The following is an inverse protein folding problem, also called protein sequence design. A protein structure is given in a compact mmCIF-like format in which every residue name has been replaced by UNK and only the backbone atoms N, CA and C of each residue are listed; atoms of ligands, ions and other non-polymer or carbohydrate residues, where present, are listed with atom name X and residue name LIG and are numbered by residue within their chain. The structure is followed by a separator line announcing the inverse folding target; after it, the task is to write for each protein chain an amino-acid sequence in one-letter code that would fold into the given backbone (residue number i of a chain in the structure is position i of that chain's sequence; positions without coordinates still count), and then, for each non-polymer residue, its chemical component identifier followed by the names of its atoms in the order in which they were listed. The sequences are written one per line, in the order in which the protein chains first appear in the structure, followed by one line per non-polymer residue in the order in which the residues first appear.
data_IF_283756810057
#
_entry.id   IF_283756810057
#
_cell.length_a   1.000
_cell.length_b   1.000
_cell.length_c   1.000
_cell.angle_alpha   90.00
_cell.angle_beta   90.00
_cell.angle_gamma   90.00
#
_symmetry.space_group_name_H-M   'P 1'
#
loop_
_entity.id
_entity.type
_entity.pdbx_description
1 polymer ?
#
# COMPACT_ATOMS: atom_id res chain seq x y z
N UNK A 1 -18.01 3.20 -58.68
CA UNK A 1 -19.06 3.06 -58.31
C UNK A 1 -20.09 1.50 -57.66
N UNK A 2 -19.91 1.30 -56.83
CA UNK A 2 -20.96 0.34 -56.15
C UNK A 2 -20.48 -1.54 -55.57
N UNK A 3 -20.40 -1.48 -55.09
CA UNK A 3 -20.45 -2.85 -53.85
C UNK A 3 -20.49 -4.11 -54.25
N UNK A 4 -19.45 -5.01 -53.75
CA UNK A 4 -19.49 -6.40 -53.52
C UNK A 4 -20.98 -6.99 -52.82
N UNK A 5 -21.36 -7.96 -52.90
CA UNK A 5 -22.52 -8.23 -52.34
C UNK A 5 -22.21 -9.73 -51.39
N UNK A 6 -23.41 -9.19 -50.13
CA UNK A 6 -23.84 -10.79 -49.52
C UNK A 6 -23.13 -11.89 -48.94
N UNK A 7 -22.27 -12.05 -47.95
CA UNK A 7 -22.00 -13.21 -47.47
C UNK A 7 -23.48 -13.46 -46.34
N UNK A 8 -23.96 -14.80 -47.18
CA UNK A 8 -25.20 -15.45 -46.40
C UNK A 8 -24.63 -16.50 -45.26
N UNK A 9 -24.77 -16.06 -43.95
CA UNK A 9 -24.56 -17.13 -42.86
C UNK A 9 -25.27 -17.79 -42.60
N UNK A 10 -25.53 -19.23 -42.78
CA UNK A 10 -25.70 -20.44 -42.50
C UNK A 10 -25.40 -20.98 -41.26
N UNK A 11 -26.38 -21.19 -40.81
CA UNK A 11 -26.76 -21.36 -39.16
C UNK A 11 -27.54 -22.72 -38.85
N UNK A 12 -26.09 -23.84 -38.79
CA UNK A 12 -26.52 -25.27 -39.03
C UNK A 12 -26.70 -25.58 -37.23
N UNK A 13 -27.79 -26.59 -37.20
CA UNK A 13 -28.59 -26.87 -36.32
C UNK A 13 -27.45 -27.40 -35.05
N UNK A 14 -27.54 -27.18 -34.04
CA UNK A 14 -26.46 -26.58 -32.96
C UNK A 14 -27.39 -27.96 -32.19
N UNK A 15 -26.77 -29.11 -31.98
CA UNK A 15 -26.69 -30.24 -31.02
C UNK A 15 -26.98 -29.64 -29.36
N UNK A 16 -27.94 -30.11 -28.66
CA UNK A 16 -28.03 -29.84 -27.08
C UNK A 16 -27.28 -29.78 -26.45
N UNK A 17 -25.67 -30.36 -26.37
CA UNK A 17 -24.87 -30.24 -26.21
C UNK A 17 -23.69 -29.25 -25.95
N UNK A 18 -24.23 -28.46 -27.66
CA UNK A 18 -23.09 -27.49 -27.92
C UNK A 18 -23.76 -26.47 -27.15
N UNK A 19 -25.39 -26.32 -27.27
CA UNK A 19 -25.95 -25.21 -26.13
C UNK A 19 -25.62 -25.21 -24.89
N UNK A 20 -25.22 -26.45 -24.35
CA UNK A 20 -25.15 -26.14 -23.24
C UNK A 20 -23.87 -26.23 -23.31
N UNK A 21 -22.27 -26.25 -23.81
CA UNK A 21 -21.65 -25.55 -23.98
C UNK A 21 -21.01 -24.19 -24.30
N UNK A 22 -21.75 -23.87 -24.94
CA UNK A 22 -21.87 -22.74 -24.85
C UNK A 22 -22.30 -21.84 -23.99
N UNK A 23 -23.74 -22.06 -23.02
CA UNK A 23 -23.81 -21.73 -22.01
C UNK A 23 -22.64 -22.07 -20.83
N UNK A 24 -21.74 -23.04 -20.58
CA UNK A 24 -21.19 -23.25 -19.74
C UNK A 24 -19.66 -22.19 -20.31
N UNK A 25 -19.51 -22.26 -21.75
CA UNK A 25 -18.43 -21.35 -21.67
C UNK A 25 -18.87 -20.06 -21.77
N UNK A 26 -19.39 -19.49 -21.71
CA UNK A 26 -20.15 -17.87 -22.14
C UNK A 26 -20.20 -17.21 -19.76
N UNK A 27 -20.48 -18.63 -19.26
CA UNK A 27 -21.02 -18.20 -18.08
C UNK A 27 -19.22 -18.32 -17.33
N UNK A 28 -18.85 -19.43 -18.00
CA UNK A 28 -16.98 -19.33 -17.55
C UNK A 28 -16.26 -17.52 -17.91
N UNK A 29 -16.55 -17.50 -18.64
CA UNK A 29 -16.07 -16.23 -19.30
C UNK A 29 -16.30 -14.85 -18.68
N UNK A 30 -17.46 -15.41 -18.40
CA UNK A 30 -18.65 -14.37 -17.42
C UNK A 30 -17.77 -14.12 -16.36
N UNK A 31 -17.22 -15.42 -15.66
CA UNK A 31 -17.44 -15.78 -14.22
C UNK A 31 -15.34 -15.08 -14.42
N UNK A 32 -14.85 -15.50 -15.40
CA UNK A 32 -12.97 -14.75 -15.88
C UNK A 32 -13.22 -13.10 -15.98
N UNK A 33 -14.57 -12.88 -16.36
CA UNK A 33 -14.14 -11.49 -17.03
C UNK A 33 -14.65 -10.61 -15.30
N UNK A 34 -15.46 -11.30 -14.65
CA UNK A 34 -15.21 -9.99 -13.62
C UNK A 34 -14.80 -10.70 -12.81
N UNK A 35 -13.86 -11.91 -12.82
CA UNK A 35 -12.48 -11.99 -11.80
C UNK A 35 -11.74 -11.45 -12.18
N UNK A 36 -11.91 -10.92 -13.47
CA UNK A 36 -9.94 -10.33 -14.13
C UNK A 36 -10.67 -8.85 -13.57
N UNK A 37 -12.03 -8.23 -13.64
CA UNK A 37 -12.53 -6.76 -13.43
C UNK A 37 -12.24 -6.80 -11.68
N UNK A 38 -12.66 -7.48 -11.02
CA UNK A 38 -12.32 -7.75 -9.37
C UNK A 38 -11.41 -7.75 -9.16
N UNK A 39 -10.21 -8.74 -9.66
CA UNK A 39 -8.80 -8.52 -9.59
C UNK A 39 -8.26 -6.84 -10.19
N UNK A 40 -9.11 -6.23 -10.93
CA UNK A 40 -9.12 -5.08 -11.26
C UNK A 40 -10.10 -4.00 -11.27
N UNK A 41 -10.07 -4.30 -9.94
CA UNK A 41 -11.50 -3.34 -9.39
C UNK A 41 -11.35 -1.63 -9.68
N UNK A 42 -12.71 -1.17 -9.79
CA UNK A 42 -12.86 0.04 -9.03
C UNK A 42 -14.70 0.03 -9.26
N UNK A 43 -15.10 0.56 -8.17
CA UNK A 43 -16.33 1.22 -8.16
C UNK A 43 -16.15 2.56 -7.24
N UNK A 44 -16.42 3.82 -8.19
CA UNK A 44 -16.87 5.23 -7.94
C UNK A 44 -15.74 5.88 -7.30
N UNK A 45 -14.83 6.28 -7.88
CA UNK A 45 -14.78 7.81 -7.76
C UNK A 45 -14.90 8.49 -9.01
N UNK A 46 -16.28 8.26 -9.52
CA UNK A 46 -16.23 8.25 -11.12
C UNK A 46 -16.76 9.39 -11.70
N UNK A 47 -15.79 10.07 -10.92
CA UNK A 47 -14.79 11.14 -12.37
C UNK A 47 -14.05 10.35 -12.31
N UNK A 48 -13.51 8.80 -12.80
CA UNK A 48 -12.56 7.68 -13.70
C UNK A 48 -11.89 9.09 -14.31
N UNK A 49 -10.90 9.72 -13.76
CA UNK A 49 -9.68 10.45 -14.71
C UNK A 49 -10.58 11.15 -16.01
N UNK A 50 -11.47 12.08 -15.87
CA UNK A 50 -12.52 12.42 -16.90
C UNK A 50 -11.80 13.40 -17.73
N UNK A 51 -11.04 13.98 -17.49
CA UNK A 51 -9.25 14.29 -18.30
C UNK A 51 -8.09 13.53 -18.01
N UNK A 52 -8.43 12.73 -18.16
CA UNK A 52 -6.76 11.76 -18.48
C UNK A 52 -5.65 13.19 -18.60
N UNK A 53 -5.22 13.25 -17.44
CA UNK A 53 -3.77 13.73 -17.91
C UNK A 53 -3.83 15.35 -18.65
N UNK A 54 -4.55 15.71 -17.81
CA UNK A 54 -4.24 17.38 -18.60
C UNK A 54 -3.44 17.51 -17.01
N UNK A 55 -2.44 17.32 -16.86
CA UNK A 55 -1.24 16.30 -17.48
C UNK A 55 -0.41 15.84 -16.14
N UNK A 56 0.06 14.44 -15.52
CA UNK A 56 0.71 14.31 -14.89
C UNK A 56 1.30 15.26 -13.82
N UNK A 57 0.48 15.60 -12.80
CA UNK A 57 1.07 16.76 -12.02
C UNK A 57 0.04 17.28 -10.75
N UNK A 58 -0.70 16.42 -10.45
CA UNK A 58 -1.04 16.45 -8.91
C UNK A 58 -2.17 15.76 -8.21
N UNK A 59 -1.33 14.02 -8.00
CA UNK A 59 -1.59 13.46 -6.77
C UNK A 59 -0.75 14.18 -5.39
N UNK A 60 -1.37 14.79 -4.63
CA UNK A 60 -1.29 15.86 -3.40
C UNK A 60 -1.76 14.90 -2.18
N UNK A 61 -0.84 14.61 -1.61
CA UNK A 61 -1.45 14.57 0.11
C UNK A 61 -1.97 15.38 0.50
N UNK A 62 -3.18 15.03 1.23
CA UNK A 62 -3.82 15.79 2.22
C UNK A 62 -2.75 16.68 3.67
N UNK A 63 -2.45 17.45 3.12
CA UNK A 63 -1.63 17.92 4.18
C UNK A 63 -2.34 18.70 6.02
N UNK A 64 -3.31 18.71 5.77
CA UNK A 64 -4.19 18.69 7.06
C UNK A 64 -4.32 17.84 7.63
N UNK A 65 -4.52 16.05 6.92
CA UNK A 65 -4.63 15.18 7.76
C UNK A 65 -3.52 14.53 7.74
N UNK A 66 -2.38 15.15 6.89
CA UNK A 66 -0.95 14.93 7.93
C UNK A 66 -0.47 15.42 8.61
N UNK A 67 -0.76 16.92 9.02
CA UNK A 67 -0.35 17.24 9.86
C UNK A 67 -1.23 17.13 11.32
N UNK A 68 -2.35 16.85 11.27
CA UNK A 68 -2.91 15.95 12.39
C UNK A 68 -2.60 14.80 12.97
N UNK A 69 -2.04 14.06 11.59
CA UNK A 69 -0.93 12.86 11.81
C UNK A 69 0.12 13.14 12.81
N UNK A 70 0.83 13.87 12.45
CA UNK A 70 2.48 14.45 12.61
C UNK A 70 1.81 14.69 14.30
N UNK A 71 0.69 15.46 14.02
CA UNK A 71 0.40 16.29 16.11
C UNK A 71 0.24 14.76 16.86
N UNK A 72 -0.28 14.00 15.91
CA UNK A 72 -0.26 12.43 17.02
C UNK A 72 0.32 12.27 17.04
N UNK A 73 1.59 11.76 16.34
CA UNK A 73 2.49 11.36 16.29
C UNK A 73 3.20 11.78 17.55
N UNK A 74 3.74 12.93 17.53
CA UNK A 74 4.25 13.89 18.33
C UNK A 74 3.93 13.79 20.23
N UNK A 75 3.00 12.97 19.84
CA UNK A 75 2.33 12.92 21.37
C UNK A 75 1.75 11.15 21.81
N UNK A 76 3.09 10.67 21.08
CA UNK A 76 2.76 8.84 21.31
C UNK A 76 1.74 8.42 20.85
N UNK A 77 0.51 9.42 20.54
CA UNK A 77 -0.44 8.36 19.64
C UNK A 77 -0.43 7.93 18.35
N UNK A 78 0.29 7.04 18.60
CA UNK A 78 0.70 5.88 17.11
C UNK A 78 -0.22 5.40 16.55
N UNK A 79 -1.24 4.43 17.12
CA UNK A 79 -2.58 4.15 15.99
C UNK A 79 -3.44 5.60 16.06
N UNK A 80 -3.26 6.46 16.44
CA UNK A 80 -4.10 7.65 15.61
C UNK A 80 -3.57 8.21 14.81
N UNK A 81 -2.15 8.42 14.99
CA UNK A 81 -1.23 8.91 13.79
C UNK A 81 -1.52 8.46 12.60
N UNK A 82 -1.54 6.85 13.02
CA UNK A 82 -1.39 5.92 11.45
C UNK A 82 -3.28 6.43 10.51
N UNK A 83 -4.29 6.48 11.52
CA UNK A 83 -5.44 6.72 10.64
C UNK A 83 -5.62 7.90 10.01
N UNK A 84 -4.68 8.91 10.81
CA UNK A 84 -4.49 10.10 9.98
C UNK A 84 -3.50 9.99 9.13
N UNK A 85 -2.67 9.45 8.78
CA UNK A 85 -1.85 9.37 7.97
C UNK A 85 -2.17 8.90 6.88
N UNK A 86 -3.20 7.65 7.12
CA UNK A 86 -3.96 6.89 5.96
C UNK A 86 -5.12 7.45 5.29
N UNK A 87 -5.62 8.50 5.97
CA UNK A 87 -6.33 9.76 5.51
C UNK A 87 -6.10 10.31 4.26
N UNK A 88 -4.48 10.82 5.00
CA UNK A 88 -3.31 11.84 4.49
C UNK A 88 -2.82 11.34 3.20
N UNK A 89 -2.42 9.75 2.84
CA UNK A 89 -1.91 8.94 1.52
C UNK A 89 -2.51 7.86 1.57
N UNK A 90 -4.04 7.69 1.32
CA UNK A 90 -4.62 6.62 0.72
C UNK A 90 -4.78 5.38 0.20
N UNK A 91 -3.75 6.77 -0.90
CA UNK A 91 -2.93 5.57 -1.92
C UNK A 91 -1.85 4.94 -1.65
N UNK A 92 -0.89 4.82 -0.74
CA UNK A 92 0.09 4.81 -0.09
C UNK A 92 1.07 5.19 -1.26
N UNK A 93 1.29 6.15 -1.92
CA UNK A 93 1.77 6.84 -2.84
C UNK A 93 3.26 7.82 -2.08
N UNK A 94 3.09 8.35 -0.84
CA UNK A 94 3.43 9.89 -0.39
C UNK A 94 4.90 8.84 0.48
N UNK A 95 6.58 9.01 -0.38
CA UNK A 95 7.32 8.62 0.93
C UNK A 95 7.25 8.84 2.16
N UNK A 96 7.30 9.98 2.63
CA UNK A 96 7.45 10.68 3.82
C UNK A 96 6.00 10.22 5.13
N UNK A 97 4.94 9.89 4.34
CA UNK A 97 4.22 9.69 5.02
C UNK A 97 4.18 7.90 5.62
N UNK A 98 4.15 7.24 4.41
CA UNK A 98 4.69 5.80 4.32
C UNK A 98 6.20 5.98 5.31
N UNK A 99 6.37 6.61 5.73
CA UNK A 99 8.09 6.49 6.79
C UNK A 99 7.28 6.51 7.92
N UNK A 100 6.46 7.57 8.11
CA UNK A 100 6.11 8.10 9.36
C UNK A 100 5.23 6.86 10.12
N UNK A 101 4.62 6.22 9.04
CA UNK A 101 3.32 5.27 9.31
C UNK A 101 4.38 4.23 9.64
N UNK A 102 5.30 3.92 9.18
CA UNK A 102 6.68 2.73 9.43
C UNK A 102 7.11 2.95 10.92
N UNK A 103 7.75 4.11 10.88
CA UNK A 103 8.11 4.36 12.38
C UNK A 103 7.27 4.43 13.14
N UNK A 104 5.61 4.78 13.56
CA UNK A 104 4.71 4.32 14.31
C UNK A 104 4.51 2.84 14.77
N UNK A 105 4.80 1.82 13.86
CA UNK A 105 4.79 0.84 14.31
C UNK A 105 6.17 0.36 15.06
N UNK A 106 7.53 0.89 14.69
CA UNK A 106 8.71 0.48 15.32
C UNK A 106 8.40 1.04 16.68
N UNK A 107 7.71 2.23 16.92
CA UNK A 107 7.93 2.46 18.27
C UNK A 107 6.89 1.70 19.47
N UNK A 108 5.54 1.33 18.58
CA UNK A 108 4.66 0.75 19.42
C UNK A 108 5.19 -0.84 19.49
N UNK A 109 6.32 -1.49 18.32
CA UNK A 109 6.75 -2.67 18.52
C UNK A 109 7.67 -3.03 19.66
N UNK A 110 8.64 -2.15 20.29
CA UNK A 110 9.01 -1.87 21.09
C UNK A 110 8.35 -1.20 22.66
N UNK A 111 7.18 -0.68 22.44
CA UNK A 111 6.74 0.28 23.27
C UNK A 111 5.91 -0.59 24.92
N UNK A 112 5.10 -1.61 24.32
CA UNK A 112 5.32 -2.91 25.29
C UNK A 112 5.64 -3.92 25.92
N UNK A 113 5.61 -4.36 26.74
CA UNK A 113 6.93 -5.31 27.52
C UNK A 113 7.55 -6.74 26.95
N UNK A 114 6.51 -6.76 25.80
CA UNK A 114 6.73 -7.86 24.45
C UNK A 114 6.93 -7.37 23.12
N UNK A 115 8.00 -7.71 21.93
CA UNK A 115 8.19 -7.60 21.15
C UNK A 115 6.54 -8.11 20.46
N UNK A 116 6.15 -7.16 19.78
CA UNK A 116 4.88 -7.65 18.77
C UNK A 116 5.77 -7.62 17.15
N UNK A 117 5.92 -9.15 16.96
CA UNK A 117 6.53 -9.34 15.20
C UNK A 117 5.32 -8.65 14.41
N UNK A 118 3.97 -8.87 14.48
CA UNK A 118 3.56 -8.31 13.46
C UNK A 118 2.92 -7.18 13.51
N UNK A 119 3.20 -6.05 14.26
CA UNK A 119 3.59 -4.61 14.16
C UNK A 119 4.93 -4.61 13.38
N UNK A 120 5.99 -5.02 13.67
CA UNK A 120 7.44 -5.09 12.93
C UNK A 120 6.90 -5.62 11.47
N UNK A 121 6.24 -6.80 11.23
CA UNK A 121 5.97 -6.59 9.88
C UNK A 121 5.34 -6.03 9.03
N UNK A 122 4.31 -5.33 9.45
CA UNK A 122 3.34 -4.21 8.81
C UNK A 122 4.24 -2.97 8.73
N UNK A 123 5.47 -2.74 9.73
CA UNK A 123 6.04 -1.87 9.64
C UNK A 123 6.96 -1.83 8.52
N UNK A 124 7.58 -2.80 8.17
CA UNK A 124 8.21 -3.62 7.01
C UNK A 124 7.65 -3.12 5.86
N UNK A 125 6.09 -3.60 5.71
CA UNK A 125 5.53 -3.50 4.47
C UNK A 125 5.52 -1.75 4.16
N UNK A 126 5.51 -1.09 5.21
CA UNK A 126 5.12 0.37 5.14
C UNK A 126 6.65 0.90 4.50
N UNK A 127 7.55 0.81 5.12
CA UNK A 127 8.72 1.31 4.77
C UNK A 127 9.48 0.53 3.44
N UNK A 128 9.13 -0.49 3.16
CA UNK A 128 9.54 -1.35 1.76
C UNK A 128 8.45 -0.07 0.52
N UNK A 129 7.09 0.13 1.12
CA UNK A 129 6.43 0.72 -0.33
C UNK A 129 6.97 2.41 0.29
N UNK A 130 7.57 3.34 1.17
CA UNK A 130 8.21 4.23 1.29
C UNK A 130 9.87 4.22 0.37
N UNK A 131 10.40 3.23 0.90
CA UNK A 131 11.40 3.26 -0.29
C UNK A 131 11.32 3.17 -1.86
N UNK A 132 10.07 1.90 -2.26
CA UNK A 132 9.78 2.15 -3.46
C UNK A 132 9.28 3.44 -4.39
N UNK A 133 8.64 4.02 -3.40
CA UNK A 133 7.80 5.01 -4.20
C UNK A 133 9.01 6.09 -4.37
N UNK A 134 9.54 6.40 -3.24
CA UNK A 134 11.14 7.32 -3.46
C UNK A 134 11.94 7.70 -4.57
N UNK A 135 12.33 8.90 -5.37
CA UNK A 135 12.49 9.05 -6.84
C UNK A 135 14.21 8.63 -6.23
N UNK A 136 14.74 8.19 -5.53
CA UNK A 136 16.27 8.04 -5.65
C UNK A 136 16.35 6.66 -5.02
N UNK A 137 15.07 6.01 -4.50
CA UNK A 137 15.20 4.62 -3.65
C UNK A 137 16.35 4.65 -2.63
N UNK A 138 15.61 6.27 -1.91
CA UNK A 138 16.26 6.50 -0.66
C UNK A 138 15.43 7.90 -0.01
N UNK A 139 14.80 7.57 1.12
CA UNK A 139 14.05 8.60 1.90
C UNK A 139 15.10 8.86 3.25
N UNK A 140 15.09 10.31 3.26
CA UNK A 140 16.04 11.03 4.47
C UNK A 140 14.62 12.13 5.29
N UNK A 141 14.12 11.79 5.80
CA UNK A 141 13.32 12.74 6.74
C UNK A 141 14.10 13.54 7.92
N UNK A 142 14.44 15.00 7.66
CA UNK A 142 14.46 15.97 8.47
C UNK A 142 13.54 16.60 9.31
N UNK A 143 13.73 15.45 10.62
CA UNK A 143 13.21 15.92 12.00
C UNK A 143 13.81 15.56 13.25
N UNK A 144 13.77 17.06 13.92
CA UNK A 144 14.85 17.04 14.97
C UNK A 144 14.45 16.12 16.42
N UNK A 145 13.21 15.27 16.12
CA UNK A 145 12.52 14.58 17.49
C UNK A 145 12.64 13.17 16.84
N UNK A 146 13.04 12.49 15.58
CA UNK A 146 13.36 11.51 15.21
C UNK A 146 15.13 10.67 15.65
N UNK A 147 15.02 9.52 16.28
CA UNK A 147 15.92 9.37 16.55
C UNK A 147 16.42 8.40 15.33
N UNK A 148 15.67 7.80 14.35
CA UNK A 148 16.28 7.01 13.04
C UNK A 148 15.73 8.07 11.74
N UNK A 149 16.55 8.67 10.56
CA UNK A 149 15.84 9.50 10.01
C UNK A 149 16.39 9.28 8.33
N UNK A 150 16.66 7.84 8.31
CA UNK A 150 16.61 7.24 7.16
C UNK A 150 15.52 5.80 6.80
N UNK A 151 15.01 6.18 5.75
CA UNK A 151 14.20 4.51 5.46
C UNK A 151 14.94 3.02 5.31
N UNK A 152 16.41 3.30 5.47
CA UNK A 152 17.01 2.11 5.22
C UNK A 152 17.64 1.97 6.65
N UNK A 153 18.13 2.80 7.96
CA UNK A 153 18.09 2.60 9.44
C UNK A 153 16.73 2.35 10.40
N UNK A 154 15.65 2.93 9.54
CA UNK A 154 14.38 2.03 10.02
C UNK A 154 13.70 0.59 9.52
N UNK A 155 14.40 0.22 8.30
CA UNK A 155 14.11 -1.29 7.91
C UNK A 155 15.25 -1.94 8.41
N UNK A 156 16.96 -1.71 8.79
CA UNK A 156 16.95 -2.48 9.02
C UNK A 156 16.43 -3.01 11.12
N UNK A 157 16.41 -1.79 11.54
CA UNK A 157 15.76 -1.77 13.02
C UNK A 157 14.58 -2.93 12.96
N UNK A 158 13.44 -2.12 12.16
CA UNK A 158 12.70 -3.18 11.95
C UNK A 158 12.51 -4.59 11.68
N UNK A 159 13.71 -5.52 10.98
CA UNK A 159 14.25 -6.39 10.60
C UNK A 159 14.91 -7.04 11.94
N UNK A 160 15.60 -6.40 12.62
CA UNK A 160 16.44 -6.57 13.85
C UNK A 160 15.32 -7.12 14.90
N UNK A 161 13.99 -6.00 14.81
CA UNK A 161 12.89 -6.44 15.63
C UNK A 161 12.24 -7.82 15.52
N UNK A 162 11.98 -8.07 14.19
CA UNK A 162 11.48 -9.58 13.57
C UNK A 162 12.19 -10.90 14.39
N UNK A 163 14.10 -10.39 14.21
CA UNK A 163 14.87 -11.46 14.47
C UNK A 163 14.92 -11.58 16.36
N UNK A 164 14.74 -10.72 16.88
CA UNK A 164 14.94 -9.95 18.06
C UNK A 164 13.96 -11.74 19.00
N UNK A 165 14.34 -12.22 19.90
CA UNK A 165 13.81 -13.38 20.41
C UNK A 165 12.78 -12.61 21.42
N UNK A 166 11.88 -12.76 21.99
CA UNK A 166 10.46 -12.94 23.18
C UNK A 166 11.21 -12.39 24.33
N UNK A 167 12.48 -12.61 24.45
CA UNK A 167 12.88 -12.99 26.01
C UNK A 167 14.02 -11.84 25.98
N UNK A 168 14.48 -11.01 24.62
CA UNK A 168 15.23 -10.02 24.42
C UNK A 168 14.88 -8.67 24.45
N UNK A 169 14.01 -7.93 25.55
CA UNK A 169 13.37 -6.01 25.14
C UNK A 169 14.83 -5.47 25.59
N UNK A 170 15.63 -4.84 24.83
CA UNK A 170 16.14 -4.23 25.17
C UNK A 170 16.60 -2.58 25.61
N UNK A 171 15.73 -1.90 26.44
CA UNK A 171 15.65 -0.88 27.07
C UNK A 171 16.91 -1.34 28.25
N UNK A 172 17.66 -2.85 27.98
CA UNK A 172 18.68 -2.88 28.99
C UNK A 172 20.25 -2.85 28.09
N UNK A 173 19.99 -3.08 26.96
CA UNK A 173 21.10 -3.35 26.43
C UNK A 173 22.06 -2.46 25.70
N UNK A 174 23.03 -1.85 25.89
CA UNK A 174 23.87 -0.42 25.15
C UNK A 174 23.55 0.77 25.31
N UNK A 175 23.03 1.10 26.37
CA UNK A 175 23.72 2.44 27.28
C UNK A 175 24.91 2.08 27.38
N UNK A 176 25.88 1.54 26.70
CA UNK A 176 27.13 1.06 26.95
C UNK A 176 27.56 0.28 25.69
N UNK A 177 28.05 1.77 25.51
CA UNK A 177 29.88 1.52 24.15
C UNK A 177 29.94 3.54 23.53
N UNK A 178 29.39 4.23 24.28
CA UNK A 178 30.40 5.50 24.21
C UNK A 178 31.64 5.70 25.46
N UNK A 179 32.55 4.88 25.30
CA UNK A 179 33.77 5.23 25.80
C UNK A 179 34.51 6.47 25.01
#
# INVERSE_FOLDING_TARGET
MKKPGAVAVRWRDMPDSTIRAIGLALTVCCFAGIAWVYSHQPQTFAEATGALSASVGAYRVDEQAFADGFRFFHRDQFAAARLAFDRADPAHQEPRTQFYIAYSYYREGWGRMYVDKDLFARGLDAINRAIAAAPRGRIVVDDANLQMRSGDELKAELEAGMQAGTEMNPLTIVRRQRK
#
